data_IF_799298638411
#
_entry.id   IF_799298638411
#
_cell.length_a   1.000
_cell.length_b   1.000
_cell.length_c   1.000
_cell.angle_alpha   90.00
_cell.angle_beta   90.00
_cell.angle_gamma   90.00
#
_symmetry.space_group_name_H-M   'P 1'
#
loop_
_entity.id
_entity.type
_entity.pdbx_description
1 polymer ?
#
# COMPACT_ATOMS: atom_id res chain seq x y z
N UNK A 1 15.67 14.02 -27.52
CA UNK A 1 14.60 14.03 -26.09
C UNK A 1 14.67 15.19 -25.77
N UNK A 2 13.11 16.13 -25.82
CA UNK A 2 13.39 17.03 -25.42
C UNK A 2 13.38 17.75 -23.80
N UNK A 3 14.32 18.85 -23.57
CA UNK A 3 14.78 18.35 -22.36
C UNK A 3 13.47 18.76 -21.09
N UNK A 4 12.28 19.48 -21.70
CA UNK A 4 11.37 20.23 -20.86
C UNK A 4 10.24 19.03 -21.01
N UNK A 5 10.28 17.81 -21.72
CA UNK A 5 9.62 16.62 -21.20
C UNK A 5 10.33 15.72 -20.10
N UNK A 6 11.64 15.66 -19.75
CA UNK A 6 12.41 14.99 -18.95
C UNK A 6 11.93 15.60 -17.92
N UNK A 7 12.23 16.63 -17.37
CA UNK A 7 11.95 18.01 -16.54
C UNK A 7 10.35 17.69 -16.17
N UNK A 8 9.30 17.45 -17.25
CA UNK A 8 8.24 16.87 -16.60
C UNK A 8 7.74 15.26 -16.02
N UNK A 9 8.42 14.42 -17.20
CA UNK A 9 8.79 13.20 -16.50
C UNK A 9 8.97 12.77 -15.18
N UNK A 10 9.99 13.43 -14.69
CA UNK A 10 10.73 13.79 -13.21
C UNK A 10 10.28 14.27 -12.02
N UNK A 11 9.84 15.40 -12.28
CA UNK A 11 8.48 15.81 -11.81
C UNK A 11 7.08 15.25 -11.36
N UNK A 12 6.53 14.11 -11.96
CA UNK A 12 5.60 13.30 -11.95
C UNK A 12 6.36 11.98 -11.16
N UNK A 13 7.19 11.79 -11.83
CA UNK A 13 8.02 10.05 -10.79
C UNK A 13 8.10 10.74 -9.30
N UNK A 14 8.85 11.83 -9.00
CA UNK A 14 8.85 12.47 -7.61
C UNK A 14 7.27 12.88 -6.95
N UNK A 15 6.88 13.55 -7.41
CA UNK A 15 5.40 13.18 -7.04
C UNK A 15 4.51 12.29 -6.67
N UNK A 16 4.42 11.20 -7.34
CA UNK A 16 4.26 9.88 -7.22
C UNK A 16 5.07 8.81 -6.20
N UNK A 17 6.00 9.52 -6.19
CA UNK A 17 7.42 8.45 -5.45
C UNK A 17 6.88 9.24 -3.62
N UNK A 18 6.65 9.88 -3.82
CA UNK A 18 6.20 10.87 -2.22
C UNK A 18 4.94 10.60 -1.83
N UNK A 19 3.71 10.52 -2.69
CA UNK A 19 2.62 10.46 -2.59
C UNK A 19 2.62 8.21 -2.00
N UNK A 20 3.06 7.81 -2.73
CA UNK A 20 3.71 6.05 -2.37
C UNK A 20 4.01 6.23 -1.49
N UNK A 21 5.12 6.60 -1.01
CA UNK A 21 6.06 6.78 0.63
C UNK A 21 5.04 7.07 1.70
N UNK A 22 4.34 7.70 1.07
CA UNK A 22 3.57 8.03 2.67
C UNK A 22 1.95 7.40 2.92
N UNK A 23 1.85 7.18 1.99
CA UNK A 23 0.73 6.01 1.95
C UNK A 23 0.95 4.70 2.37
N UNK A 24 2.45 4.50 2.40
CA UNK A 24 3.03 2.55 2.90
C UNK A 24 2.95 3.43 3.81
N UNK A 25 3.66 4.07 4.86
CA UNK A 25 4.00 4.46 6.21
C UNK A 25 3.07 4.94 7.06
N UNK A 26 1.95 5.61 6.68
CA UNK A 26 1.14 6.27 7.70
C UNK A 26 -0.45 5.51 7.28
N UNK A 27 -0.54 4.98 5.73
CA UNK A 27 -2.69 4.46 5.78
C UNK A 27 -2.17 3.40 5.50
N UNK A 28 -1.14 2.62 4.65
CA UNK A 28 -1.01 0.80 4.81
C UNK A 28 -1.15 0.16 6.15
N UNK A 29 -0.50 0.54 6.98
CA UNK A 29 -0.37 -0.34 8.27
C UNK A 29 -2.17 -0.30 9.13
N UNK A 30 -2.05 0.97 8.57
CA UNK A 30 -3.69 0.90 9.63
C UNK A 30 -4.94 -0.02 9.37
N UNK A 31 -4.40 0.33 7.59
CA UNK A 31 -5.79 -0.77 6.83
C UNK A 31 -5.28 -2.24 7.01
N UNK A 32 -4.19 -2.26 6.90
CA UNK A 32 -3.73 -3.64 7.12
C UNK A 32 -3.84 -4.55 8.41
N UNK A 33 -3.54 -3.71 9.43
CA UNK A 33 -4.21 -3.41 10.70
C UNK A 33 -5.76 -3.84 11.27
N UNK A 34 -6.62 -2.86 10.23
CA UNK A 34 -7.61 -3.40 10.57
C UNK A 34 -8.35 -4.21 9.69
N UNK A 35 -7.63 -5.09 8.97
CA UNK A 35 -8.19 -6.17 8.37
C UNK A 35 -7.77 -7.30 8.92
N UNK A 36 -6.37 -7.16 9.36
CA UNK A 36 -6.38 -8.47 10.60
C UNK A 36 -7.01 -8.27 12.27
N UNK A 37 -7.72 -7.11 12.38
CA UNK A 37 -8.43 -6.78 13.44
C UNK A 37 -10.45 -7.11 13.60
N UNK A 38 -10.36 -7.34 11.73
CA UNK A 38 -11.88 -7.52 11.30
C UNK A 38 -11.91 -9.14 11.74
N UNK A 39 -13.46 -9.26 12.43
CA UNK A 39 -13.64 -10.59 12.80
C UNK A 39 -14.01 -11.41 11.75
N UNK A 40 -13.75 -10.93 10.83
CA UNK A 40 -14.34 -11.89 9.44
C UNK A 40 -12.97 -12.43 8.63
N UNK A 41 -11.88 -11.68 8.79
CA UNK A 41 -10.76 -12.56 8.42
C UNK A 41 -10.02 -13.49 9.33
N UNK A 42 -10.74 -13.25 10.66
CA UNK A 42 -10.31 -14.01 12.14
C UNK A 42 -11.18 -14.89 11.48
N UNK A 43 -12.33 -15.30 11.75
CA UNK A 43 -13.22 -16.52 11.17
C UNK A 43 -12.76 -17.37 10.05
N UNK A 44 -12.35 -16.37 8.76
CA UNK A 44 -11.62 -17.00 7.37
C UNK A 44 -10.35 -17.75 7.83
N UNK A 45 -9.53 -17.31 8.72
CA UNK A 45 -8.00 -17.88 8.81
C UNK A 45 -8.32 -19.06 9.87
N UNK A 46 -9.11 -19.30 10.54
CA UNK A 46 -9.62 -20.47 11.72
C UNK A 46 -10.16 -21.43 10.53
N UNK A 47 -11.03 -21.28 9.91
CA UNK A 47 -12.15 -22.04 8.84
C UNK A 47 -10.62 -22.75 7.44
N UNK A 48 -9.62 -22.27 7.80
CA UNK A 48 -8.68 -22.34 6.42
C UNK A 48 -7.24 -22.81 7.10
N UNK A 49 -7.70 -22.68 8.63
CA UNK A 49 -6.33 -22.82 9.33
C UNK A 49 -5.98 -24.73 8.76
N UNK A 50 -4.47 -24.88 8.45
CA UNK A 50 -3.89 -26.09 8.07
C UNK A 50 -4.27 -27.07 9.81
N UNK A 51 -5.47 -27.76 9.59
CA UNK A 51 -4.95 -28.95 11.01
C UNK A 51 -3.80 -29.45 10.95
N UNK A 52 -3.21 -29.56 12.44
CA UNK A 52 -2.14 -29.69 12.64
C UNK A 52 -2.41 -31.25 13.10
#
# INVERSE_FOLDING_TARGET
MNLLRSVIDLAVVAAVGVLFVGYSLFVYPVEVLNEKTSSKARENELKYAPEL
#
